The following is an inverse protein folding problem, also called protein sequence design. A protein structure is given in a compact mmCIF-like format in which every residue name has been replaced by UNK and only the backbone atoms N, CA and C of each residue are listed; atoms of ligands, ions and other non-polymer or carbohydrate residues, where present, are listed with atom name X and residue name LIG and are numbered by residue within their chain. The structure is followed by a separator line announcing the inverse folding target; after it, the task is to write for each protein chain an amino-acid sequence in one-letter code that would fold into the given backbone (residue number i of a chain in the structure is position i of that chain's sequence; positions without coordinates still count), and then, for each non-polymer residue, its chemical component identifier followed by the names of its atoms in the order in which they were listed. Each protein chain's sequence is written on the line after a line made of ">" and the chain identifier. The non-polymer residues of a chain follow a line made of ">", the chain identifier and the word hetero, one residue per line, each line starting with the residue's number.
data_IF_268588672038
#
_entry.id   IF_268588672038
#
_cell.length_a   1.000
_cell.length_b   1.000
_cell.length_c   1.000
_cell.angle_alpha   90.00
_cell.angle_beta   90.00
_cell.angle_gamma   90.00
#
_symmetry.space_group_name_H-M   'P 1'
#
loop_
_entity.id
_entity.type
_entity.pdbx_description
1 polymer ?
#
# COMPACT_ATOMS: atom_id res chain seq x y z
N UNK A 1 18.70 7.29 -18.80
CA UNK A 1 17.82 6.81 -18.32
C UNK A 1 16.13 6.33 -18.52
N UNK A 2 15.22 5.35 -18.70
CA UNK A 2 14.00 5.56 -19.07
C UNK A 2 13.57 5.65 -17.36
N UNK A 3 12.00 5.58 -17.69
CA UNK A 3 11.46 5.81 -16.71
C UNK A 3 11.30 4.16 -15.78
N UNK A 4 11.23 2.97 -16.59
CA UNK A 4 11.63 1.66 -16.28
C UNK A 4 12.67 1.84 -15.65
N UNK A 5 13.69 2.14 -16.01
CA UNK A 5 15.11 2.11 -15.13
C UNK A 5 14.71 2.54 -14.06
N UNK A 6 14.68 3.76 -13.76
CA UNK A 6 14.03 4.48 -12.49
C UNK A 6 13.12 3.63 -11.21
N UNK A 7 12.19 2.64 -12.09
CA UNK A 7 11.41 2.07 -11.27
C UNK A 7 11.97 0.94 -11.11
N UNK A 8 13.03 0.09 -11.61
CA UNK A 8 13.91 -0.85 -10.84
C UNK A 8 14.51 -0.42 -10.11
N UNK A 9 15.18 0.23 -10.03
CA UNK A 9 16.31 1.12 -9.24
C UNK A 9 15.56 1.23 -8.11
N UNK A 10 14.11 1.96 -7.98
CA UNK A 10 13.37 1.79 -6.32
C UNK A 10 13.31 0.63 -6.03
N UNK A 11 13.19 -0.81 -6.93
CA UNK A 11 12.14 -1.35 -6.42
C UNK A 11 13.62 -2.22 -5.39
N UNK A 12 14.94 -2.70 -6.07
CA UNK A 12 16.20 -2.99 -5.85
C UNK A 12 16.43 -2.19 -4.34
N UNK A 13 16.22 -1.17 -4.20
CA UNK A 13 16.14 -0.03 -2.70
C UNK A 13 15.52 -0.86 -1.90
N UNK A 14 14.00 -0.94 -2.54
CA UNK A 14 12.77 -1.24 -1.22
C UNK A 14 12.98 -2.69 -1.15
N UNK A 15 13.75 -3.84 -2.03
CA UNK A 15 14.25 -4.95 -1.55
C UNK A 15 15.72 -4.91 -0.03
N UNK A 16 16.41 -4.56 -0.41
CA UNK A 16 17.60 -4.42 0.88
C UNK A 16 16.74 -3.73 2.04
N UNK A 17 15.50 -2.74 1.31
CA UNK A 17 15.13 -2.03 3.02
C UNK A 17 14.01 -3.54 3.60
N UNK A 18 13.44 -4.38 2.66
CA UNK A 18 13.04 -5.85 3.19
C UNK A 18 13.86 -6.31 4.36
N UNK A 19 14.79 -6.86 3.99
CA UNK A 19 15.96 -7.20 4.77
C UNK A 19 16.89 -6.46 6.06
N UNK A 20 16.57 -5.21 5.86
CA UNK A 20 16.97 -4.11 7.56
C UNK A 20 15.46 -4.03 7.95
N UNK A 21 14.20 -3.83 7.30
CA UNK A 21 13.00 -4.04 8.16
C UNK A 21 12.56 -5.49 8.89
N UNK A 22 13.43 -6.59 8.85
CA UNK A 22 14.04 -8.32 9.22
C UNK A 22 14.26 -7.48 10.66
N UNK A 23 15.81 -6.88 10.54
CA UNK A 23 16.28 -6.49 11.53
C UNK A 23 15.93 -5.60 12.76
N UNK A 24 14.49 -4.72 12.24
CA UNK A 24 14.17 -3.85 13.34
C UNK A 24 12.70 -4.49 13.73
N UNK A 25 12.29 -5.04 13.27
CA UNK A 25 10.62 -5.13 13.48
C UNK A 25 10.39 -6.39 14.39
N UNK A 26 12.01 -6.67 15.22
CA UNK A 26 11.29 -7.41 16.28
C UNK A 26 11.17 -9.18 16.25
N UNK A 27 11.28 -9.64 17.27
CA UNK A 27 10.75 -11.11 17.07
C UNK A 27 9.49 -11.95 17.23
N UNK A 28 8.41 -10.78 17.04
CA UNK A 28 7.27 -11.45 17.74
C UNK A 28 6.32 -11.49 16.19
N UNK A 29 6.29 -10.32 14.94
CA UNK A 29 5.80 -10.32 13.68
C UNK A 29 6.48 -11.56 12.92
N UNK A 30 8.03 -11.85 13.05
CA UNK A 30 9.04 -12.67 11.98
C UNK A 30 8.42 -14.16 13.01
N UNK A 31 8.14 -14.09 14.22
CA UNK A 31 6.96 -15.68 14.98
C UNK A 31 5.90 -15.89 14.19
N UNK A 32 4.74 -14.92 13.98
CA UNK A 32 3.42 -15.08 12.90
C UNK A 32 3.77 -15.74 11.99
N UNK A 33 4.34 -15.03 10.73
CA UNK A 33 4.67 -15.32 9.72
C UNK A 33 5.39 -16.63 9.38
N UNK A 34 5.99 -17.44 10.68
CA UNK A 34 6.72 -18.75 10.69
C UNK A 34 5.58 -19.42 10.69
N UNK A 35 4.04 -19.23 11.37
CA UNK A 35 3.23 -19.87 11.63
C UNK A 35 2.51 -20.05 10.33
N UNK A 36 2.58 -19.15 9.20
CA UNK A 36 1.42 -19.41 8.58
C UNK A 36 1.95 -20.60 7.30
N UNK A 37 0.86 -21.40 7.10
CA UNK A 37 0.63 -22.66 6.75
C UNK A 37 0.82 -21.62 5.09
N UNK A 38 1.78 -21.86 4.32
CA UNK A 38 2.17 -21.56 2.65
C UNK A 38 1.17 -21.95 2.17
N UNK A 39 0.65 -23.25 1.84
CA UNK A 39 -0.17 -23.57 1.35
C UNK A 39 -1.88 -23.17 1.06
N UNK A 40 -1.89 -22.80 2.11
CA UNK A 40 -2.88 -21.55 2.29
C UNK A 40 -2.77 -20.62 1.91
N UNK A 41 -2.18 -19.58 1.71
CA UNK A 41 -1.43 -18.40 1.28
C UNK A 41 -2.88 -17.88 0.02
N UNK A 42 -3.45 -16.83 -0.09
CA UNK A 42 -3.95 -16.98 -1.40
C UNK A 42 -3.01 -16.35 -2.34
N UNK A 43 -3.10 -16.95 -3.85
CA UNK A 43 -2.45 -16.30 -5.10
C UNK A 43 -2.47 -14.67 -5.41
N UNK A 44 -3.58 -14.51 -4.70
CA UNK A 44 -4.18 -12.88 -5.55
C UNK A 44 -5.47 -12.96 -4.41
N UNK A 45 -4.74 -11.53 -4.08
CA UNK A 45 -5.48 -10.36 -3.07
C UNK A 45 -6.65 -9.30 -4.00
N UNK A 46 -7.44 -9.07 -3.50
CA UNK A 46 -7.85 -7.64 -4.27
C UNK A 46 -8.35 -6.76 -2.85
N UNK A 47 -8.34 -5.35 -3.26
CA UNK A 47 -8.06 -4.71 -1.47
C UNK A 47 -9.29 -3.50 -2.37
N UNK A 48 -10.10 -2.74 -1.40
CA UNK A 48 -10.95 -1.75 -1.92
C UNK A 48 -10.39 -0.90 -0.49
N UNK A 49 -9.99 0.16 -1.12
CA UNK A 49 -9.19 1.18 -0.44
C UNK A 49 -10.09 2.62 0.03
N UNK A 50 -11.44 1.81 0.68
CA UNK A 50 -12.47 2.99 1.02
C UNK A 50 -12.29 3.36 2.66
N UNK A 51 -12.44 4.43 2.37
CA UNK A 51 -12.60 5.65 3.82
C UNK A 51 -11.58 6.08 4.23
N UNK A 52 -10.85 6.63 2.91
CA UNK A 52 -9.77 7.65 2.85
C UNK A 52 -10.34 9.18 3.40
N UNK A 53 -11.59 9.15 2.93
CA UNK A 53 -12.25 10.59 2.95
C UNK A 53 -12.78 10.78 4.58
N UNK A 54 -13.27 9.69 4.70
CA UNK A 54 -14.01 9.75 6.25
C UNK A 54 -13.07 9.55 7.45
N UNK A 55 -11.51 9.54 6.94
CA UNK A 55 -10.92 9.08 8.32
C UNK A 55 -9.93 10.30 8.48
N UNK A 56 -10.09 11.37 7.09
CA UNK A 56 -9.68 12.57 7.41
C UNK A 56 -10.31 13.96 8.11
N UNK A 57 -12.01 13.48 7.50
CA UNK A 57 -13.06 14.05 8.03
C UNK A 57 -13.09 14.14 9.73
N UNK A 58 -13.22 12.93 10.04
CA UNK A 58 -13.12 12.92 11.49
C UNK A 58 -12.10 13.10 12.52
N UNK A 59 -11.14 13.70 11.74
CA UNK A 59 -9.94 14.40 12.20
C UNK A 59 -10.55 16.04 12.02
N UNK A 60 -10.66 16.41 11.38
CA UNK A 60 -10.49 17.51 11.23
C UNK A 60 -9.82 18.11 10.11
N UNK A 61 -9.16 17.43 9.43
CA UNK A 61 -8.56 17.32 8.01
C UNK A 61 -8.71 17.23 7.26
N UNK A 62 -7.88 17.78 5.33
CA UNK A 62 -8.20 17.82 4.52
C UNK A 62 -8.63 16.51 3.83
N UNK A 63 -9.46 16.12 2.72
CA UNK A 63 -9.16 14.63 2.55
C UNK A 63 -8.25 14.02 1.74
N UNK A 64 -7.57 14.98 1.24
CA UNK A 64 -6.20 14.92 0.58
C UNK A 64 -5.57 14.10 1.72
N UNK A 65 -5.56 14.82 2.85
CA UNK A 65 -4.28 14.20 3.87
C UNK A 65 -4.84 12.32 4.39
N UNK A 66 -6.51 12.37 3.99
CA UNK A 66 -6.58 10.62 3.96
C UNK A 66 -6.15 9.68 3.03
N UNK A 67 -6.11 10.19 2.08
CA UNK A 67 -5.31 9.79 0.70
C UNK A 67 -4.53 9.62 0.91
N UNK A 68 -2.85 10.28 1.55
CA UNK A 68 -1.75 9.99 1.30
C UNK A 68 -1.68 9.13 2.80
N UNK A 69 -2.31 9.11 3.96
CA UNK A 69 -2.33 7.77 4.69
C UNK A 69 -2.92 6.71 4.16
N UNK A 70 -3.89 6.61 3.38
CA UNK A 70 -4.07 5.22 2.60
C UNK A 70 -3.04 4.58 1.89
N UNK A 71 -2.21 5.60 1.19
CA UNK A 71 -1.00 5.57 0.23
C UNK A 71 0.32 4.75 1.42
N UNK A 72 0.28 5.43 2.46
CA UNK A 72 0.89 4.74 3.84
C UNK A 72 0.39 3.49 3.78
N UNK A 73 -0.63 3.43 4.06
CA UNK A 73 -1.18 2.01 4.09
C UNK A 73 -1.21 0.97 3.56
N UNK A 74 -1.27 1.11 2.31
CA UNK A 74 -0.40 0.16 0.65
C UNK A 74 1.25 -0.25 0.97
N UNK A 75 1.47 0.92 1.19
CA UNK A 75 3.03 0.61 1.66
C UNK A 75 3.23 -0.44 2.83
N UNK A 76 2.70 -0.54 3.46
CA UNK A 76 2.66 -1.38 4.94
C UNK A 76 2.30 -2.73 4.34
N UNK A 77 1.17 -2.85 3.44
CA UNK A 77 0.20 -3.82 2.62
C UNK A 77 1.18 -4.86 2.14
N UNK A 78 1.69 -4.06 0.52
CA UNK A 78 2.88 -4.29 -0.02
C UNK A 78 3.86 -5.08 0.67
N UNK A 79 4.71 -4.41 1.82
CA UNK A 79 5.45 -5.27 1.98
C UNK A 79 5.15 -6.55 2.72
N UNK A 80 4.07 -6.61 3.27
CA UNK A 80 3.83 -7.92 3.84
C UNK A 80 2.99 -9.01 3.14
N UNK A 81 2.41 -8.24 1.89
CA UNK A 81 1.97 -9.51 1.18
C UNK A 81 3.66 -9.96 0.16
N UNK A 82 4.51 -9.69 -0.16
CA UNK A 82 5.60 -9.68 -0.30
C UNK A 82 6.20 -10.94 0.31
N UNK A 83 6.91 -10.19 1.68
CA UNK A 83 6.80 -11.68 2.60
C UNK A 83 6.45 -12.34 3.12
N UNK A 84 5.08 -12.42 2.68
CA UNK A 84 4.06 -13.86 3.25
C UNK A 84 3.97 -14.39 1.87
N UNK A 85 4.25 -14.25 0.74
CA UNK A 85 4.66 -14.54 -0.74
C UNK A 85 2.99 -14.70 -1.36
N UNK A 86 2.18 -13.58 -1.12
CA UNK A 86 0.76 -13.67 -1.91
C UNK A 86 1.48 -12.63 -3.19
N UNK A 87 0.99 -13.49 -4.59
CA UNK A 87 1.89 -13.56 -5.82
C UNK A 87 0.98 -12.19 -6.65
N UNK A 88 -0.68 -11.79 -6.43
CA UNK A 88 -1.03 -10.72 -7.10
C UNK A 88 -2.08 -9.71 -6.05
N UNK A 89 -1.61 -8.49 -6.47
CA UNK A 89 -2.28 -7.95 -5.62
C UNK A 89 -3.05 -6.80 -6.54
N UNK A 90 -4.00 -7.00 -6.44
CA UNK A 90 -5.06 -5.74 -6.80
C UNK A 90 -5.64 -4.67 -5.89
N UNK A 91 -5.46 -3.97 -6.19
CA UNK A 91 -5.97 -2.20 -5.92
C UNK A 91 -6.91 -1.66 -6.08
N UNK A 92 -8.12 -1.44 -5.24
CA UNK A 92 -9.16 -0.68 -6.23
C UNK A 92 -8.72 1.09 -5.76
N UNK A 93 -8.06 1.54 -6.74
CA UNK A 93 -7.33 2.89 -6.38
C UNK A 93 -8.18 4.20 -6.89
N UNK A 94 -9.10 3.90 -7.89
CA UNK A 94 -10.13 5.00 -8.17
C UNK A 94 -10.83 4.36 -8.98
N UNK A 95 -12.21 4.82 -8.64
CA UNK A 95 -13.53 4.47 -9.49
C UNK A 95 -14.58 5.80 -10.12
N UNK A 96 -15.21 5.69 -11.18
CA UNK A 96 -15.98 6.13 -12.24
C UNK A 96 -16.38 6.81 -11.45
N UNK A 97 -17.02 6.70 -9.91
CA UNK A 97 -17.95 7.70 -9.08
C UNK A 97 -17.00 9.12 -8.18
N UNK A 98 -15.38 8.64 -8.99
CA UNK A 98 -14.27 9.62 -8.22
C UNK A 98 -15.21 10.77 -9.00
N UNK A 99 -15.17 10.89 -10.27
CA UNK A 99 -15.07 11.93 -11.05
C UNK A 99 -16.43 12.72 -10.86
N UNK A 100 -17.08 12.59 -9.96
CA UNK A 100 -18.61 13.67 -9.23
C UNK A 100 -17.76 14.22 -8.12
N UNK A 101 -16.31 14.29 -7.29
CA UNK A 101 -16.12 14.93 -6.55
C UNK A 101 -15.33 16.24 -6.72
N UNK A 102 -15.07 17.18 -5.91
CA UNK A 102 -14.25 18.36 -6.09
C UNK A 102 -13.06 18.56 -6.86
N UNK A 103 -13.33 19.17 -7.92
CA UNK A 103 -11.82 19.38 -8.38
C UNK A 103 -11.08 19.57 -8.05
N UNK A 104 -10.61 20.46 -7.08
CA UNK A 104 -9.88 20.32 -6.21
C UNK A 104 -9.18 18.76 -5.57
N UNK A 105 -10.14 18.01 -5.06
CA UNK A 105 -9.33 16.38 -4.57
C UNK A 105 -9.47 15.57 -5.60
N UNK A 106 -9.75 16.00 -6.59
CA UNK A 106 -9.03 15.24 -8.25
C UNK A 106 -8.23 15.33 -8.32
N UNK A 107 -7.78 16.84 -8.57
CA UNK A 107 -6.62 17.11 -8.93
C UNK A 107 -5.03 16.65 -8.41
N UNK A 108 -5.76 16.72 -6.48
CA UNK A 108 -4.93 16.16 -5.53
C UNK A 108 -4.41 14.84 -5.63
N UNK A 109 -5.70 14.30 -6.23
CA UNK A 109 -5.54 12.87 -6.71
C UNK A 109 -4.59 12.41 -7.24
N UNK A 110 -4.91 12.87 -8.58
CA UNK A 110 -3.57 12.64 -9.71
C UNK A 110 -2.09 12.98 -9.59
N UNK A 111 -1.83 13.79 -8.05
CA UNK A 111 -0.53 13.98 -7.92
C UNK A 111 -0.03 13.09 -7.15
N UNK A 112 -0.66 12.02 -6.77
CA UNK A 112 -0.07 11.06 -5.51
C UNK A 112 0.33 9.97 -6.31
#
# INVERSE_FOLDING_TARGET
>A
MTNYQKFLGKMSTFIQFTNLTRRLLGDKEDSLFRRLDRSRIPQHVAIIMDGNGRWAQKRGLPRIAGHREGMEAIRRILKIAVEIGVRYLTLFSFSTENWNRPEVEIDGLMEL
#
